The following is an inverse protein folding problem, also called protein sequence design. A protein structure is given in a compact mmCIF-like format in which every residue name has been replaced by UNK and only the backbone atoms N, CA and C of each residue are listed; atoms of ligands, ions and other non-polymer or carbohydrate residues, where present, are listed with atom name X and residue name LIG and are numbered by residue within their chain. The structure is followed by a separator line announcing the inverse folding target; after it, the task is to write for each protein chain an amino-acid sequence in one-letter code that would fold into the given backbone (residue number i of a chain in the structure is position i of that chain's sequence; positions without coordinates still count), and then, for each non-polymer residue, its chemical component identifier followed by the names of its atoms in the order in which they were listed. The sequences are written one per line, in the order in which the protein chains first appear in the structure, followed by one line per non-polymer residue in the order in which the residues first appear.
data_IF_058162451075
#
_entry.id   IF_058162451075
#
_cell.length_a   1.000
_cell.length_b   1.000
_cell.length_c   1.000
_cell.angle_alpha   90.00
_cell.angle_beta   90.00
_cell.angle_gamma   90.00
#
_symmetry.space_group_name_H-M   'P 1'
#
loop_
_entity.id
_entity.type
_entity.pdbx_description
1 polymer ?
#
# COMPACT_ATOMS: atom_id res chain seq x y z
N UNK A 1 10.48 -80.28 -0.65
CA UNK A 1 10.24 -80.42 -1.95
C UNK A 1 10.10 -78.70 -2.23
N UNK A 2 10.12 -78.56 -3.26
CA UNK A 2 9.57 -76.97 -4.02
C UNK A 2 9.16 -77.73 -5.26
N UNK A 3 8.69 -76.95 -6.30
CA UNK A 3 9.17 -76.11 -7.47
C UNK A 3 7.89 -74.70 -7.67
N UNK A 4 8.11 -74.02 -7.69
CA UNK A 4 8.32 -73.58 -8.65
C UNK A 4 7.34 -72.56 -9.04
N UNK A 5 6.73 -71.27 -9.52
CA UNK A 5 6.55 -70.20 -10.17
C UNK A 5 5.77 -70.16 -11.09
N UNK A 6 5.10 -68.81 -11.49
CA UNK A 6 5.05 -67.53 -12.24
C UNK A 6 4.33 -67.28 -12.60
N UNK A 7 3.52 -65.66 -12.77
CA UNK A 7 4.57 -64.94 -13.49
C UNK A 7 3.35 -63.68 -13.51
N UNK A 8 4.04 -62.28 -13.30
CA UNK A 8 3.21 -60.93 -13.74
C UNK A 8 2.83 -60.47 -14.53
N UNK A 9 1.63 -59.42 -14.13
CA UNK A 9 1.99 -58.24 -14.75
C UNK A 9 0.95 -57.32 -14.21
N UNK A 10 1.48 -55.96 -14.25
CA UNK A 10 1.13 -54.52 -13.36
C UNK A 10 0.32 -53.83 -14.45
N UNK A 11 -0.42 -52.79 -13.15
CA UNK A 11 -1.38 -51.64 -13.59
C UNK A 11 -1.80 -51.12 -14.94
N UNK A 12 -2.92 -49.81 -15.15
CA UNK A 12 -2.82 -48.80 -13.88
C UNK A 12 -4.34 -48.52 -13.60
N UNK A 13 -3.85 -47.44 -12.45
CA UNK A 13 -4.69 -45.99 -12.61
C UNK A 13 -6.29 -46.58 -12.19
N UNK A 14 -7.12 -46.20 -11.12
CA UNK A 14 -7.34 -44.38 -10.79
C UNK A 14 -7.02 -43.98 -9.20
N UNK A 15 -6.49 -42.95 -9.22
CA UNK A 15 -6.15 -41.75 -8.04
C UNK A 15 -7.21 -41.04 -7.52
N UNK A 16 -7.77 -41.14 -6.98
CA UNK A 16 -8.81 -39.42 -6.84
C UNK A 16 -9.55 -39.55 -5.89
N UNK A 17 -9.58 -40.19 -4.63
CA UNK A 17 -10.56 -39.67 -3.73
C UNK A 17 -9.89 -38.96 -2.46
N UNK A 18 -9.81 -37.96 -3.18
CA UNK A 18 -9.43 -37.05 -2.10
C UNK A 18 -10.60 -36.74 -0.63
N UNK A 19 -10.96 -37.73 0.28
CA UNK A 19 -11.96 -36.97 1.43
C UNK A 19 -11.68 -35.97 1.80
N UNK A 20 -12.63 -34.60 0.94
CA UNK A 20 -13.09 -33.83 1.60
C UNK A 20 -12.74 -32.95 3.03
N UNK A 21 -12.02 -33.24 3.86
CA UNK A 21 -11.88 -32.51 5.25
C UNK A 21 -12.96 -31.80 5.24
N UNK A 22 -14.00 -32.22 5.91
CA UNK A 22 -15.26 -31.52 6.63
C UNK A 22 -14.61 -29.79 6.86
N UNK A 23 -15.14 -29.19 6.22
CA UNK A 23 -15.04 -27.06 6.53
C UNK A 23 -14.45 -27.36 8.43
N UNK A 24 -13.38 -26.87 8.72
CA UNK A 24 -13.26 -27.02 9.70
C UNK A 24 -14.14 -25.47 10.56
N UNK A 25 -14.81 -25.36 11.09
CA UNK A 25 -15.60 -23.98 11.52
C UNK A 25 -14.80 -23.31 12.31
N UNK A 26 -13.95 -22.43 11.48
CA UNK A 26 -12.95 -21.70 12.77
C UNK A 26 -13.81 -20.89 13.45
N UNK A 27 -13.65 -21.43 14.53
CA UNK A 27 -13.95 -20.64 15.44
C UNK A 27 -13.24 -19.16 15.29
N UNK A 28 -14.68 -18.26 15.09
CA UNK A 28 -14.25 -16.99 14.84
C UNK A 28 -13.52 -16.82 16.33
N UNK A 29 -12.51 -16.15 16.43
CA UNK A 29 -11.87 -15.97 17.89
C UNK A 29 -12.31 -14.33 18.05
N UNK A 30 -13.57 -14.55 18.36
CA UNK A 30 -13.83 -13.19 18.92
C UNK A 30 -12.98 -12.68 20.14
N UNK A 31 -12.06 -11.58 19.31
CA UNK A 31 -11.16 -11.37 20.68
C UNK A 31 -11.42 -9.72 20.86
N UNK A 32 -11.60 -10.16 22.06
CA UNK A 32 -12.40 -8.55 22.40
C UNK A 32 -11.09 -7.30 22.03
N UNK A 33 -12.11 -6.63 20.93
CA UNK A 33 -11.61 -5.24 20.94
C UNK A 33 -10.59 -5.46 19.37
N UNK A 34 -10.74 -6.94 18.64
CA UNK A 34 -10.63 -6.79 17.28
C UNK A 34 -11.63 -6.10 16.19
N UNK A 35 -10.93 -5.32 15.83
CA UNK A 35 -12.45 -4.42 14.48
C UNK A 35 -11.54 -4.40 12.96
N UNK A 36 -12.04 -4.66 12.42
CA UNK A 36 -11.73 -4.72 10.92
C UNK A 36 -12.68 -3.38 10.34
N UNK A 37 -11.02 -2.86 9.38
CA UNK A 37 -10.92 -1.14 9.41
C UNK A 37 -11.08 -1.43 7.97
N UNK A 38 -12.04 -1.18 7.29
CA UNK A 38 -12.44 -0.71 5.46
C UNK A 38 -12.75 0.70 5.39
N UNK A 39 -12.03 0.85 3.89
CA UNK A 39 -12.27 2.42 3.16
C UNK A 39 -13.66 2.04 2.38
N UNK A 40 -13.76 3.55 1.86
CA UNK A 40 -15.20 3.90 1.44
C UNK A 40 -14.66 5.56 0.42
N UNK A 41 -13.81 4.60 -0.73
CA UNK A 41 -13.26 6.23 -1.11
C UNK A 41 -14.13 7.32 -1.87
N UNK A 42 -15.64 6.97 -2.07
CA UNK A 42 -16.34 7.51 -3.07
C UNK A 42 -17.46 7.61 -2.03
N UNK A 43 -17.36 7.59 -0.92
CA UNK A 43 -18.57 7.66 0.26
C UNK A 43 -18.77 9.30 0.27
N UNK A 44 -20.26 9.34 0.47
CA UNK A 44 -20.68 10.85 0.76
C UNK A 44 -19.90 11.65 1.55
N UNK A 45 -19.52 12.67 1.67
CA UNK A 45 -18.73 14.35 2.58
C UNK A 45 -19.81 14.18 3.76
N UNK A 46 -19.12 14.38 4.98
CA UNK A 46 -19.96 15.13 6.02
C UNK A 46 -20.61 16.39 5.59
N UNK A 47 -21.70 16.46 6.18
CA UNK A 47 -22.65 17.01 5.88
C UNK A 47 -21.85 18.73 6.56
N UNK A 48 -21.09 18.96 7.11
CA UNK A 48 -20.26 20.09 7.13
C UNK A 48 -18.68 20.36 6.70
N UNK A 49 -18.49 19.75 5.87
CA UNK A 49 -17.63 19.87 4.33
C UNK A 49 -18.41 20.53 3.14
N UNK A 50 -17.24 21.58 2.55
CA UNK A 50 -17.82 21.88 0.98
C UNK A 50 -17.81 20.60 0.48
N UNK A 51 -18.34 19.49 0.39
CA UNK A 51 -17.94 18.47 -0.48
C UNK A 51 -19.06 17.59 -0.43
N UNK A 52 -19.47 17.08 -1.52
CA UNK A 52 -20.59 16.08 -2.15
C UNK A 52 -19.81 14.63 -1.73
N UNK A 53 -18.72 14.54 -2.16
CA UNK A 53 -17.96 13.33 -2.34
C UNK A 53 -16.63 13.33 -1.79
N UNK A 54 -16.45 12.77 -0.54
CA UNK A 54 -15.23 12.93 0.45
C UNK A 54 -14.35 11.70 0.22
N UNK A 55 -14.64 10.60 0.59
CA UNK A 55 -14.08 9.41 0.83
C UNK A 55 -14.50 9.06 2.43
N UNK A 56 -14.53 7.95 2.81
CA UNK A 56 -14.15 7.65 4.48
C UNK A 56 -13.61 6.30 4.70
N UNK A 57 -13.37 6.20 5.84
CA UNK A 57 -12.80 5.10 6.63
C UNK A 57 -14.11 4.27 7.48
N UNK A 58 -14.34 3.12 7.78
CA UNK A 58 -15.01 2.43 8.60
C UNK A 58 -14.75 1.62 9.51
N UNK A 59 -14.78 1.56 11.03
CA UNK A 59 -14.67 0.74 11.64
C UNK A 59 -15.41 -0.68 12.17
N UNK A 60 -15.34 -1.55 11.71
CA UNK A 60 -16.51 -2.89 11.90
C UNK A 60 -16.63 -3.91 13.10
N UNK A 61 -16.91 -3.60 14.21
CA UNK A 61 -16.83 -5.20 15.20
C UNK A 61 -16.41 -6.39 14.20
N UNK A 62 -15.68 -7.59 14.52
CA UNK A 62 -15.90 -8.50 14.02
C UNK A 62 -16.86 -9.45 14.99
N UNK A 63 -17.91 -9.56 14.32
CA UNK A 63 -19.35 -10.00 15.01
C UNK A 63 -20.14 -10.75 13.09
N UNK A 64 -21.10 -11.35 13.48
CA UNK A 64 -22.19 -11.47 12.90
C UNK A 64 -23.05 -10.83 12.20
N UNK A 65 -23.64 -9.36 12.59
CA UNK A 65 -24.11 -8.32 12.32
C UNK A 65 -23.44 -7.45 11.65
N UNK A 66 -23.72 -7.06 10.05
CA UNK A 66 -23.15 -6.51 9.36
C UNK A 66 -23.83 -5.37 9.05
N UNK A 67 -24.26 -4.43 9.92
CA UNK A 67 -24.95 -3.23 10.37
C UNK A 67 -24.18 -2.26 11.06
N UNK A 68 -23.36 -2.89 11.72
CA UNK A 68 -23.33 -1.93 13.20
C UNK A 68 -21.18 -1.09 12.75
N UNK A 69 -20.89 -1.03 11.28
CA UNK A 69 -20.14 -0.36 10.81
C UNK A 69 -20.03 0.80 11.41
N UNK A 70 -19.16 1.50 12.07
CA UNK A 70 -19.54 3.14 12.25
C UNK A 70 -18.16 3.81 11.37
N UNK A 71 -18.48 4.83 11.05
CA UNK A 71 -17.86 6.04 10.18
C UNK A 71 -16.27 6.76 11.16
N UNK A 72 -15.85 6.67 11.20
CA UNK A 72 -14.57 7.23 11.19
C UNK A 72 -14.11 8.75 10.74
N UNK A 73 -14.28 9.55 11.76
CA UNK A 73 -14.50 11.23 11.24
C UNK A 73 -13.14 11.77 11.12
N UNK A 74 -12.51 11.57 10.68
CA UNK A 74 -10.67 11.79 9.96
C UNK A 74 -10.64 13.38 9.42
N UNK A 75 -11.56 14.07 8.65
CA UNK A 75 -11.24 14.85 8.20
C UNK A 75 -12.85 15.38 9.28
N UNK A 76 -12.49 16.47 9.42
CA UNK A 76 -13.70 17.18 10.64
C UNK A 76 -14.01 18.91 10.26
N UNK A 77 -12.79 19.25 9.37
CA UNK A 77 -12.68 20.87 9.47
C UNK A 77 -12.00 21.17 7.92
N UNK A 78 -12.35 21.76 6.86
CA UNK A 78 -11.32 22.36 5.65
C UNK A 78 -10.84 23.52 5.33
N UNK A 79 -9.65 23.95 5.00
CA UNK A 79 -9.69 25.59 5.39
C UNK A 79 -9.78 26.05 3.79
N UNK A 80 -9.82 27.16 3.95
CA UNK A 80 -10.32 27.21 2.36
C UNK A 80 -9.04 27.74 1.54
N UNK A 81 -7.77 27.24 1.44
CA UNK A 81 -6.53 26.28 0.88
C UNK A 81 -7.18 25.04 0.37
N UNK A 82 -7.97 24.28 0.74
CA UNK A 82 -8.18 22.85 0.68
C UNK A 82 -9.23 22.41 -0.18
N UNK A 83 -9.68 21.78 -0.97
CA UNK A 83 -10.45 21.10 -1.81
C UNK A 83 -10.53 19.46 -1.40
N UNK A 84 -11.23 19.41 -0.62
CA UNK A 84 -11.92 17.28 0.06
C UNK A 84 -12.05 17.16 -1.35
N UNK A 85 -13.25 17.55 -2.29
CA UNK A 85 -14.06 17.26 -3.09
C UNK A 85 -13.50 15.82 -4.21
N UNK A 86 -13.88 14.28 -3.57
CA UNK A 86 -13.30 13.59 -4.78
C UNK A 86 -12.16 13.47 -4.65
N UNK A 87 -11.80 13.63 -3.10
CA UNK A 87 -9.98 13.57 -2.57
C UNK A 87 -9.84 11.91 -2.69
N UNK A 88 -11.05 10.67 -2.87
CA UNK A 88 -10.51 9.97 -2.27
C UNK A 88 -10.47 9.02 -1.15
N UNK A 89 -10.71 9.44 0.25
CA UNK A 89 -10.39 9.50 1.34
C UNK A 89 -10.71 7.59 1.77
N UNK A 90 -9.88 6.66 2.21
CA UNK A 90 -9.37 5.60 2.44
C UNK A 90 -9.89 4.41 1.09
N UNK A 91 -8.74 4.98 0.02
CA UNK A 91 -8.07 4.67 -1.10
C UNK A 91 -6.85 3.64 -0.45
N UNK A 92 -6.05 3.56 0.12
CA UNK A 92 -5.11 3.13 0.79
C UNK A 92 -5.50 3.27 2.68
N UNK A 93 -5.81 2.04 3.13
CA UNK A 93 -6.02 1.79 4.70
C UNK A 93 -4.78 0.52 4.98
N UNK A 94 -3.99 1.22 6.16
CA UNK A 94 -2.82 0.23 6.64
C UNK A 94 -2.82 0.18 8.43
N UNK A 95 -2.37 -0.58 9.06
CA UNK A 95 -2.16 -1.20 10.25
C UNK A 95 -0.65 -1.42 10.43
N UNK A 96 -0.36 -0.19 11.55
CA UNK A 96 1.04 -0.77 12.22
C UNK A 96 1.40 -1.88 12.69
N UNK A 97 2.17 -2.11 11.75
CA UNK A 97 3.01 -3.62 11.80
C UNK A 97 3.42 -4.08 12.92
N UNK A 98 3.22 -5.14 13.64
CA UNK A 98 4.04 -5.61 14.80
C UNK A 98 3.77 -5.24 16.48
N UNK A 99 2.60 -4.48 16.07
CA UNK A 99 1.67 -3.77 17.41
C UNK A 99 0.70 -3.60 17.90
N UNK A 100 -0.03 -4.31 18.36
CA UNK A 100 -1.01 -4.05 19.38
C UNK A 100 -1.49 -2.97 19.89
N UNK A 101 -2.94 -2.43 19.35
CA UNK A 101 -3.01 -1.16 19.50
C UNK A 101 -2.41 -0.48 18.79
N UNK A 102 -1.78 -0.51 17.85
CA UNK A 102 -0.87 0.53 17.00
C UNK A 102 -1.78 1.54 16.29
N UNK A 103 -1.39 2.18 15.66
CA UNK A 103 -1.15 3.65 14.61
C UNK A 103 -2.01 2.67 13.38
N UNK A 104 -3.01 3.45 12.78
CA UNK A 104 -3.79 3.40 11.52
C UNK A 104 -3.65 4.13 10.48
N UNK A 105 -3.07 4.12 9.45
CA UNK A 105 -2.57 5.15 8.17
C UNK A 105 -4.37 4.92 7.05
N UNK A 106 -4.48 6.09 6.69
CA UNK A 106 -5.32 6.41 5.88
C UNK A 106 -5.09 7.47 4.97
N UNK A 107 -5.55 7.10 3.78
CA UNK A 107 -4.73 8.12 2.23
C UNK A 107 -6.19 8.45 1.44
N UNK A 108 -5.71 9.91 1.21
CA UNK A 108 -6.90 10.31 0.44
C UNK A 108 -5.86 10.82 -1.03
N UNK A 109 -5.88 10.24 -1.74
CA UNK A 109 -4.31 10.46 -3.46
C UNK A 109 -4.84 11.56 -4.15
N UNK A 110 -6.27 11.98 -4.01
CA UNK A 110 -6.66 12.97 -5.02
C UNK A 110 -6.82 14.25 -3.59
N UNK A 111 -6.59 14.55 -2.69
CA UNK A 111 -6.83 15.84 -1.74
C UNK A 111 -5.71 16.97 -2.49
N UNK A 112 -6.34 17.98 -2.86
CA UNK A 112 -5.76 19.24 -3.33
C UNK A 112 -5.68 20.36 -2.40
N UNK A 113 -4.52 20.79 -1.89
CA UNK A 113 -4.41 22.06 -1.56
C UNK A 113 -3.67 23.25 -2.28
N UNK A 114 -4.19 24.44 -2.42
CA UNK A 114 -3.93 25.62 -3.16
C UNK A 114 -2.62 26.21 -2.48
N UNK A 115 -1.66 26.47 -2.81
CA UNK A 115 -0.34 27.60 -2.40
C UNK A 115 -0.54 28.81 -3.00
N UNK A 116 0.01 29.65 -2.80
CA UNK A 116 0.74 31.18 -2.23
C UNK A 116 -0.42 31.96 -3.65
N UNK A 117 -0.13 33.49 -3.56
CA UNK A 117 -0.84 34.34 -4.63
C UNK A 117 -0.62 34.43 -5.61
N UNK A 118 -0.38 33.72 -6.62
CA UNK A 118 -0.25 33.72 -7.54
C UNK A 118 -1.11 32.41 -9.13
N UNK A 119 -2.00 32.72 -9.12
CA UNK A 119 -2.52 32.31 -10.45
C UNK A 119 -2.67 30.60 -10.41
N UNK A 120 -3.51 29.99 -9.79
CA UNK A 120 -4.50 28.92 -10.43
C UNK A 120 -3.47 27.55 -10.94
N UNK A 121 -2.70 27.33 -9.64
CA UNK A 121 -2.24 25.85 -9.84
C UNK A 121 -2.71 24.65 -8.27
N UNK A 122 -3.63 24.45 -8.92
CA UNK A 122 -4.63 22.83 -7.68
C UNK A 122 -2.78 22.17 -7.90
N UNK A 123 -2.86 21.33 -6.57
CA UNK A 123 -1.53 20.95 -6.02
C UNK A 123 -1.99 19.59 -5.35
N UNK A 124 -2.10 18.36 -6.14
CA UNK A 124 -2.15 17.12 -5.13
C UNK A 124 -1.36 17.03 -4.34
N UNK A 125 -1.66 17.07 -3.07
CA UNK A 125 -0.42 16.94 -1.98
C UNK A 125 0.72 15.64 -1.26
N UNK A 126 1.63 15.66 -1.57
CA UNK A 126 2.89 15.07 0.03
C UNK A 126 3.75 16.67 -0.06
N UNK A 127 5.03 16.38 -0.22
CA UNK A 127 5.81 17.48 -0.23
C UNK A 127 6.32 18.05 -1.51
N UNK A 128 5.19 18.84 -2.12
CA UNK A 128 5.04 19.13 -3.91
C UNK A 128 5.24 20.91 -4.07
N UNK A 129 6.53 20.97 -4.84
CA UNK A 129 7.13 22.30 -4.47
C UNK A 129 6.44 23.04 -6.00
N UNK A 130 6.81 21.62 -7.10
CA UNK A 130 7.23 22.39 -8.14
C UNK A 130 6.01 21.53 -9.22
N UNK A 131 5.20 22.03 -10.12
CA UNK A 131 4.27 21.38 -11.05
C UNK A 131 4.84 20.00 -11.95
N UNK A 132 6.27 20.04 -12.46
CA UNK A 132 7.15 19.26 -13.46
C UNK A 132 7.66 18.33 -12.27
N UNK A 133 7.56 18.21 -11.22
CA UNK A 133 8.67 17.84 -10.14
C UNK A 133 7.35 16.66 -9.15
N UNK A 134 6.95 17.45 -8.15
CA UNK A 134 5.95 16.68 -7.15
C UNK A 134 4.82 17.14 -7.37
N UNK A 135 4.12 18.18 -7.91
CA UNK A 135 2.92 19.07 -7.56
C UNK A 135 1.92 18.54 -7.83
N UNK A 136 1.64 17.44 -8.54
CA UNK A 136 1.11 16.38 -9.16
C UNK A 136 0.94 14.89 -8.50
N UNK A 137 1.57 14.76 -7.16
CA UNK A 137 2.24 13.31 -6.36
C UNK A 137 1.41 12.36 -6.23
N UNK A 138 -0.05 12.87 -6.20
CA UNK A 138 -0.93 11.69 -5.55
C UNK A 138 -0.61 10.77 -4.70
N UNK A 139 -0.59 11.52 -3.62
CA UNK A 139 0.60 10.61 -2.32
C UNK A 139 -0.22 9.79 -1.45
N UNK A 140 -0.12 8.72 -1.37
CA UNK A 140 -1.03 7.80 -0.39
C UNK A 140 -2.12 6.75 -1.22
N UNK A 141 -2.08 6.94 -2.87
CA UNK A 141 -2.65 5.67 -3.54
C UNK A 141 -2.41 4.34 -3.08
N UNK A 142 -0.91 4.08 -2.58
CA UNK A 142 -0.53 2.65 -1.80
C UNK A 142 0.24 3.11 -0.83
N UNK A 143 0.54 2.51 0.45
CA UNK A 143 1.28 3.22 1.53
C UNK A 143 1.14 2.15 2.75
N UNK A 144 1.83 1.95 3.59
CA UNK A 144 1.92 1.88 5.00
C UNK A 144 2.56 2.28 6.07
N UNK A 145 2.65 1.34 7.03
CA UNK A 145 3.18 1.91 8.29
C UNK A 145 4.02 0.31 9.35
N UNK A 146 4.98 0.94 9.38
CA UNK A 146 6.01 0.04 9.83
C UNK A 146 5.68 0.41 11.28
N UNK A 147 6.87 -0.24 12.85
CA UNK A 147 6.90 0.70 13.92
C UNK A 147 7.41 1.85 13.95
N UNK A 148 8.35 2.11 12.81
CA UNK A 148 9.01 3.76 13.29
C UNK A 148 8.30 4.30 11.21
N UNK A 149 8.25 3.47 10.48
CA UNK A 149 8.42 4.49 9.44
C UNK A 149 6.46 4.32 9.18
N UNK A 150 6.37 5.66 8.07
CA UNK A 150 5.57 5.60 7.12
C UNK A 150 5.66 5.38 5.74
N UNK A 151 5.62 4.60 5.14
CA UNK A 151 6.08 4.56 3.56
C UNK A 151 4.51 5.06 2.54
N UNK A 152 4.79 5.91 1.75
CA UNK A 152 3.79 5.60 0.69
C UNK A 152 4.23 6.19 -0.50
N UNK A 153 3.45 5.95 -1.62
CA UNK A 153 3.55 6.05 -3.26
C UNK A 153 3.58 7.08 -3.61
N UNK A 154 3.99 7.40 -4.71
CA UNK A 154 3.74 9.00 -4.66
C UNK A 154 3.43 9.06 -7.05
N UNK A 155 2.51 8.04 -7.74
CA UNK A 155 2.86 7.89 -9.00
C UNK A 155 2.64 8.99 -9.67
N UNK A 156 2.55 10.62 -9.43
CA UNK A 156 2.28 11.75 -10.42
C UNK A 156 3.39 12.75 -10.13
N UNK A 157 4.73 11.95 -9.09
CA UNK A 157 6.00 12.35 -8.86
C UNK A 157 6.69 12.50 -10.14
N UNK A 158 7.80 13.73 -10.69
CA UNK A 158 8.97 13.53 -11.62
C UNK A 158 8.00 13.68 -13.30
N UNK A 159 6.88 14.34 -13.62
CA UNK A 159 6.25 14.21 -14.38
C UNK A 159 5.58 12.36 -14.57
N UNK A 160 4.83 12.09 -13.57
CA UNK A 160 4.39 10.77 -13.53
C UNK A 160 5.51 9.48 -13.86
N UNK A 161 6.97 9.60 -13.51
CA UNK A 161 7.44 8.64 -13.11
C UNK A 161 7.34 7.96 -12.20
N UNK A 162 6.72 8.92 -11.30
CA UNK A 162 6.62 8.51 -9.93
C UNK A 162 7.39 8.02 -8.66
N UNK A 163 7.36 8.26 -7.50
CA UNK A 163 8.60 7.87 -6.59
C UNK A 163 7.39 7.53 -5.33
N UNK A 164 8.56 7.13 -4.17
CA UNK A 164 7.65 6.69 -2.39
C UNK A 164 8.59 7.42 -1.56
N UNK A 165 7.64 7.63 -0.67
CA UNK A 165 8.09 8.52 0.51
C UNK A 165 8.26 7.73 1.83
N UNK A 166 9.38 7.67 2.20
CA UNK A 166 9.49 7.28 3.57
C UNK A 166 9.69 8.04 4.15
N UNK A 167 8.86 8.09 5.93
CA UNK A 167 8.88 8.82 6.76
C UNK A 167 9.17 7.63 8.02
N UNK A 168 10.69 7.99 8.53
CA UNK A 168 10.91 7.86 9.98
C UNK A 168 10.21 8.60 11.21
N UNK A 169 10.07 7.91 11.74
CA UNK A 169 9.76 8.59 13.06
C UNK A 169 10.61 7.99 14.39
N UNK A 170 10.87 8.78 15.22
CA UNK A 170 11.73 8.46 16.46
C UNK A 170 10.48 7.65 17.36
N UNK A 171 10.97 5.97 17.69
CA UNK A 171 10.08 5.24 18.28
C UNK A 171 9.91 5.77 19.79
N UNK A 172 10.59 6.55 20.86
CA UNK A 172 10.90 6.79 22.03
C UNK A 172 10.09 8.04 22.28
N UNK A 173 9.53 8.72 23.24
CA UNK A 173 9.20 9.86 23.58
C UNK A 173 9.88 10.74 22.94
N UNK A 174 11.07 10.48 23.46
CA UNK A 174 12.61 12.09 23.93
C UNK A 174 13.04 11.96 22.19
N UNK A 175 12.45 10.94 21.02
CA UNK A 175 12.85 11.07 20.07
C UNK A 175 11.90 11.52 18.92
N UNK A 176 10.46 11.72 19.58
CA UNK A 176 9.27 11.46 18.40
C UNK A 176 8.96 12.53 17.48
N UNK A 177 9.96 13.87 17.97
CA UNK A 177 9.83 15.05 16.90
C UNK A 177 10.64 15.10 16.16
N UNK A 178 11.43 13.88 16.05
CA UNK A 178 12.68 13.82 14.86
C UNK A 178 12.16 13.11 14.37
N UNK A 179 12.44 13.56 12.90
CA UNK A 179 11.62 12.58 11.55
C UNK A 179 12.58 12.88 10.46
N UNK A 180 12.99 11.77 9.83
CA UNK A 180 13.70 11.36 8.60
C UNK A 180 12.94 11.28 7.54
N UNK A 181 12.85 11.77 6.12
CA UNK A 181 12.40 11.83 4.93
C UNK A 181 13.41 11.11 3.77
N UNK A 182 12.80 9.94 3.32
CA UNK A 182 13.60 9.47 2.21
C UNK A 182 12.88 9.44 1.43
N UNK A 183 13.70 9.29 -0.10
CA UNK A 183 12.80 9.40 -1.45
C UNK A 183 13.97 9.08 -2.52
N UNK A 184 13.70 8.58 -3.46
CA UNK A 184 14.01 8.57 -4.75
C UNK A 184 14.14 9.92 -5.56
N UNK A 185 15.77 9.71 -6.36
CA UNK A 185 15.68 11.17 -7.39
C UNK A 185 14.83 11.50 -8.90
N UNK A 186 14.68 12.24 -9.01
CA UNK A 186 14.47 12.30 -10.25
C UNK A 186 15.55 11.54 -11.33
N UNK A 187 15.15 10.38 -11.77
CA UNK A 187 15.37 9.53 -12.57
C UNK A 187 15.44 9.81 -13.97
N UNK A 188 15.01 10.60 -14.30
CA UNK A 188 15.51 11.87 -15.83
C UNK A 188 14.85 11.06 -16.92
N UNK A 189 14.97 9.53 -16.87
CA UNK A 189 14.95 7.97 -17.99
C UNK A 189 13.76 7.50 -17.36
N UNK A 190 12.49 7.83 -16.74
CA UNK A 190 11.60 7.03 -16.42
C UNK A 190 10.18 7.58 -16.18
N UNK A 191 9.74 8.71 -17.45
CA UNK A 191 8.54 9.25 -17.23
C UNK A 191 7.72 8.43 -17.52
N UNK A 192 6.81 8.44 -16.75
CA UNK A 192 5.21 7.85 -17.09
C UNK A 192 5.64 6.45 -16.71
N UNK A 193 6.28 6.17 -15.80
CA UNK A 193 6.43 4.64 -15.47
C UNK A 193 5.25 4.23 -13.99
N UNK A 194 4.92 5.37 -12.91
CA UNK A 194 3.99 5.34 -12.50
C UNK A 194 4.45 4.70 -11.00
N UNK A 195 5.87 4.31 -10.56
CA UNK A 195 6.29 4.39 -9.64
C UNK A 195 5.74 4.54 -7.87
N UNK A 196 5.60 3.59 -7.30
CA UNK A 196 4.95 3.87 -6.21
C UNK A 196 3.35 3.87 -6.10
N UNK A 197 2.94 2.85 -7.57
CA UNK A 197 1.69 2.40 -7.42
C UNK A 197 1.21 1.63 -6.55
N UNK A 198 2.17 0.45 -5.98
CA UNK A 198 1.54 -0.45 -4.86
C UNK A 198 3.11 -0.15 -4.38
N UNK A 199 3.05 0.00 -2.89
CA UNK A 199 4.74 -0.03 -2.24
C UNK A 199 4.09 -1.05 -0.95
N UNK A 200 5.58 -1.55 -0.36
CA UNK A 200 5.62 -2.04 0.82
C UNK A 200 6.74 -2.13 1.62
N UNK A 201 7.01 -2.41 3.08
CA UNK A 201 8.29 -2.74 3.14
C UNK A 201 8.32 -3.98 3.68
N UNK A 202 9.36 -4.33 4.05
CA UNK A 202 9.17 -5.96 4.77
C UNK A 202 10.99 -6.37 5.06
N UNK A 203 10.83 -7.30 5.82
CA UNK A 203 12.17 -7.57 5.97
C UNK A 203 12.63 -8.93 5.16
N UNK A 204 13.86 -9.74 5.86
CA UNK A 204 14.17 -10.44 4.86
C UNK A 204 14.04 -10.48 3.50
N UNK A 205 14.31 -10.03 2.94
CA UNK A 205 14.41 -9.62 1.40
C UNK A 205 15.86 -9.18 0.42
N UNK A 206 16.10 -8.77 0.87
CA UNK A 206 17.67 -8.14 0.59
C UNK A 206 19.09 -8.40 2.21
N UNK A 207 17.89 -8.33 3.45
CA UNK A 207 19.19 -8.80 4.21
C UNK A 207 17.91 -9.30 5.47
N UNK A 208 18.36 -10.02 6.12
CA UNK A 208 17.29 -10.45 7.47
C UNK A 208 16.93 -9.89 8.52
N UNK A 209 17.49 -8.95 8.81
CA UNK A 209 16.93 -7.76 10.00
C UNK A 209 16.96 -6.24 9.04
N UNK A 210 17.31 -5.86 8.22
CA UNK A 210 16.98 -4.95 7.50
C UNK A 210 15.69 -4.71 7.03
N UNK A 211 14.75 -3.38 6.83
CA UNK A 211 13.58 -3.40 6.33
C UNK A 211 14.16 -3.24 4.47
N UNK A 212 13.68 -4.01 3.31
CA UNK A 212 13.80 -3.45 2.53
C UNK A 212 12.45 -2.96 1.92
N UNK A 213 12.09 -1.63 1.02
CA UNK A 213 11.31 -1.42 0.76
C UNK A 213 11.22 -1.88 -1.00
N UNK A 214 9.79 -2.33 -1.55
CA UNK A 214 9.37 -2.81 -2.48
C UNK A 214 8.10 -1.79 -3.14
N UNK A 215 8.80 -1.32 -4.50
CA UNK A 215 7.79 -0.54 -4.98
C UNK A 215 7.62 -1.05 -6.36
N UNK A 216 6.16 -0.91 -7.10
CA UNK A 216 5.63 -1.34 -8.47
C UNK A 216 5.58 0.10 -9.30
N UNK A 217 5.83 -0.06 -10.44
CA UNK A 217 5.90 0.97 -11.75
C UNK A 217 5.63 0.31 -12.84
N UNK A 218 3.75 -0.27 -12.76
CA UNK A 218 3.18 -0.77 -13.84
C UNK A 218 3.25 -0.53 -15.30
N UNK A 219 3.52 0.97 -15.55
CA UNK A 219 3.95 1.26 -16.68
C UNK A 219 5.03 1.66 -17.18
N UNK A 220 5.95 1.33 -16.21
CA UNK A 220 7.62 1.16 -16.85
C UNK A 220 7.83 -0.14 -18.07
N UNK A 221 8.73 1.07 -19.11
CA UNK A 221 8.82 0.08 -20.18
C UNK A 221 7.59 -0.49 -21.34
N UNK A 222 6.20 0.35 -20.48
CA UNK A 222 4.75 -0.57 -21.27
C UNK A 222 4.96 -2.26 -20.70
N UNK A 223 5.89 -2.54 -20.10
CA UNK A 223 5.31 -4.08 -19.41
C UNK A 223 5.12 -3.88 -17.83
N UNK A 224 5.77 -2.82 -17.14
CA UNK A 224 5.74 -2.95 -15.66
C UNK A 224 7.06 -3.53 -15.34
N UNK A 225 7.16 -3.05 -13.76
CA UNK A 225 8.65 -3.27 -13.04
C UNK A 225 8.08 -3.43 -11.39
N UNK A 226 9.34 -3.97 -10.91
CA UNK A 226 9.05 -3.69 -9.76
C UNK A 226 10.15 -3.58 -9.07
N UNK A 227 10.04 -2.53 -8.27
CA UNK A 227 12.15 -2.13 -7.97
C UNK A 227 12.10 -2.53 -6.21
N UNK A 228 12.91 -3.26 -5.96
CA UNK A 228 13.67 -3.36 -4.33
C UNK A 228 14.97 -2.09 -4.27
N UNK A 229 14.55 -1.65 -3.13
CA UNK A 229 15.32 -0.83 -2.53
C UNK A 229 16.11 -0.46 -1.27
N UNK A 230 17.29 -0.34 -0.96
CA UNK A 230 17.66 -0.04 0.36
C UNK A 230 16.75 1.70 0.84
N UNK A 231 16.91 1.26 2.15
CA UNK A 231 16.55 2.53 3.13
C UNK A 231 17.48 2.86 3.18
N UNK A 232 18.27 3.93 2.47
CA UNK A 232 19.41 5.29 3.57
C UNK A 232 19.53 5.91 4.30
N UNK A 233 20.01 6.88 4.79
CA UNK A 233 20.13 7.74 5.37
C UNK A 233 19.07 8.61 5.22
N UNK A 234 19.45 9.52 3.80
CA UNK A 234 18.43 10.11 3.16
C UNK A 234 18.04 9.89 1.81
N UNK A 235 17.94 8.79 1.25
CA UNK A 235 17.73 8.52 0.21
C UNK A 235 17.18 6.94 -0.10
N UNK A 236 16.52 6.63 -0.68
CA UNK A 236 16.17 5.56 -1.83
C UNK A 236 17.25 5.06 -2.74
N UNK A 237 17.93 3.78 -2.51
CA UNK A 237 18.56 3.58 -3.25
C UNK A 237 18.50 2.15 -4.02
N UNK A 238 17.81 1.92 -5.28
CA UNK A 238 17.15 0.36 -5.81
C UNK A 238 18.39 0.04 -6.01
N UNK A 239 17.98 -1.60 -5.73
CA UNK A 239 18.96 -2.52 -5.64
C UNK A 239 19.08 -3.58 -6.90
N UNK A 240 17.57 -3.69 -7.41
CA UNK A 240 17.29 -4.59 -7.82
C UNK A 240 15.70 -4.27 -8.46
N UNK A 241 15.81 -4.29 -9.66
CA UNK A 241 14.29 -4.37 -10.90
C UNK A 241 14.43 -5.71 -11.54
N UNK A 242 12.81 -5.71 -11.57
CA UNK A 242 12.39 -6.89 -11.60
C UNK A 242 11.67 -6.79 -13.39
N UNK A 243 11.47 -6.95 -14.28
CA UNK A 243 10.54 -6.53 -15.35
C UNK A 243 9.62 -7.66 -15.73
N UNK A 244 8.44 -6.97 -16.06
CA UNK A 244 7.00 -7.48 -16.52
C UNK A 244 7.96 -8.57 -18.10
N UNK A 245 6.88 -9.54 -18.77
CA UNK A 245 7.57 -9.90 -19.82
C UNK A 245 6.38 -9.67 -20.59
N UNK A 246 5.28 -9.38 -20.75
CA UNK A 246 4.03 -8.91 -21.48
C UNK A 246 4.03 -7.55 -21.55
N UNK A 247 4.04 -6.57 -22.45
CA UNK A 247 3.55 -5.89 -22.81
C UNK A 247 2.43 -5.28 -22.54
N UNK A 248 1.58 -4.09 -21.59
CA UNK A 248 0.13 -3.88 -20.93
C UNK A 248 -0.22 -5.10 -19.76
N UNK A 249 0.46 -5.82 -19.38
CA UNK A 249 -0.20 -6.48 -18.11
C UNK A 249 0.02 -6.00 -17.03
N UNK A 250 0.67 -4.87 -16.99
CA UNK A 250 0.31 -3.93 -15.58
C UNK A 250 1.09 -4.54 -14.67
N UNK A 251 2.07 -5.24 -15.23
CA UNK A 251 3.18 -5.76 -13.52
C UNK A 251 3.87 -5.01 -13.00
N UNK A 252 3.85 -5.20 -11.35
CA UNK A 252 3.80 -4.31 -10.43
C UNK A 252 2.59 -3.69 -10.19
N UNK A 253 1.33 -3.65 -10.28
CA UNK A 253 0.11 -3.03 -10.10
C UNK A 253 -0.19 -2.96 -8.55
N UNK A 254 0.10 -4.56 -7.98
CA UNK A 254 -0.49 -4.69 -6.92
C UNK A 254 0.58 -5.03 -6.11
N UNK A 255 0.34 -5.12 -4.46
CA UNK A 255 0.95 -5.88 -3.26
C UNK A 255 1.53 -6.36 -3.50
N UNK A 256 3.00 -6.62 -2.75
CA UNK A 256 4.01 -8.01 -3.10
C UNK A 256 3.78 -8.74 -1.78
N UNK A 257 3.34 -9.87 -2.19
CA UNK A 257 3.31 -10.69 -1.00
C UNK A 257 4.86 -11.67 -0.97
N UNK A 258 5.14 -11.92 0.52
CA UNK A 258 6.31 -12.56 0.45
C UNK A 258 6.40 -13.59 1.52
N UNK A 259 6.94 -14.53 1.16
CA UNK A 259 6.40 -16.04 1.67
C UNK A 259 8.04 -16.37 1.81
N UNK A 260 8.48 -16.54 2.94
CA UNK A 260 10.00 -17.97 3.19
C UNK A 260 9.04 -19.05 2.73
N UNK A 261 9.72 -19.50 2.15
CA UNK A 261 9.20 -21.05 1.61
C UNK A 261 9.81 -22.04 2.41
#
# INVERSE_FOLDING_TARGET
MAPVVSGTHAEPLLPGLVTAAAPRKRSFINRPGAVLLTGAPKEKALPQLPANETGAVYSCPINLDPTDCTRMDLVTSVNADEIVEGMWLGVTVARQKDQWGGRVLACGHRYIRIRGPELSLWRMIGKCYDQNREGLCNMGISGGITRTDVYVGTPGSFNWQGNVHVTWRGATPDTSWDSRTQDFDDLQSKSFAYMGYSVTEEKKLLNQSEYTLVTGAPRDSNRGSVTLAKIEYSSLTPVQVLYGDQVGSYFGNSTFATVDL
#
